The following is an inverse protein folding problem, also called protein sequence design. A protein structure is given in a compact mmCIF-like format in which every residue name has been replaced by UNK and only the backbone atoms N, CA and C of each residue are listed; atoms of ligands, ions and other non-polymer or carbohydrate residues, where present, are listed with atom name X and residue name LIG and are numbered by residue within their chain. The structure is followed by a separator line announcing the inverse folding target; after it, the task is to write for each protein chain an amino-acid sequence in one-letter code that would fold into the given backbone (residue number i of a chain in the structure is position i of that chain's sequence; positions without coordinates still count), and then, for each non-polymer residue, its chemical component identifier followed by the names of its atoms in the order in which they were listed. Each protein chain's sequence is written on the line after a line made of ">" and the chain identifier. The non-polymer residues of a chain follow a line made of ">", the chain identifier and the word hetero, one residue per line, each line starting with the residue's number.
data_IF_145128729927
#
_entry.id   IF_145128729927
#
_cell.length_a   1.000
_cell.length_b   1.000
_cell.length_c   1.000
_cell.angle_alpha   90.00
_cell.angle_beta   90.00
_cell.angle_gamma   90.00
#
_symmetry.space_group_name_H-M   'P 1'
#
loop_
_entity.id
_entity.type
_entity.pdbx_description
1 polymer ?
#
# COMPACT_ATOMS: atom_id res chain seq x y z
N UNK A 1 -14.48 16.29 3.66
CA UNK A 1 -14.24 15.09 2.38
C UNK A 1 -14.85 13.71 3.63
N UNK A 2 -15.62 13.19 2.56
CA UNK A 2 -15.48 11.79 3.24
C UNK A 2 -15.14 10.63 2.00
N UNK A 3 -14.74 9.98 2.04
CA UNK A 3 -14.06 9.37 0.70
C UNK A 3 -14.52 7.52 1.85
N UNK A 4 -14.92 6.24 0.94
CA UNK A 4 -14.83 5.38 0.77
C UNK A 4 -13.74 4.79 1.33
N UNK A 5 -13.10 4.04 1.92
CA UNK A 5 -12.10 3.24 2.34
C UNK A 5 -11.34 2.63 1.30
N UNK A 6 -12.29 1.99 0.06
CA UNK A 6 -11.93 1.21 -0.62
C UNK A 6 -11.17 2.08 -1.49
N UNK A 7 -11.26 3.19 -1.27
CA UNK A 7 -10.78 4.50 -2.74
C UNK A 7 -9.90 5.01 -1.61
N UNK A 8 -9.19 4.44 -1.09
CA UNK A 8 -7.78 5.05 -0.16
C UNK A 8 -6.86 3.57 -0.08
N UNK A 9 -5.61 4.53 -0.91
CA UNK A 9 -4.51 3.75 -0.88
C UNK A 9 -3.17 4.03 0.69
N UNK A 10 -3.26 3.27 1.53
CA UNK A 10 -2.49 3.65 2.73
C UNK A 10 -1.07 2.50 2.60
N UNK A 11 -0.03 3.40 2.25
CA UNK A 11 1.13 3.17 1.83
C UNK A 11 2.38 3.19 3.19
N UNK A 12 2.80 1.84 3.32
CA UNK A 12 4.21 1.69 4.50
C UNK A 12 4.90 0.27 4.37
N UNK A 13 5.87 0.50 4.85
CA UNK A 13 7.20 -0.35 4.64
C UNK A 13 7.30 -1.46 5.74
N UNK A 14 6.22 -1.24 6.72
CA UNK A 14 6.60 -2.59 7.93
C UNK A 14 4.93 -3.23 7.68
N UNK A 15 4.92 -4.68 8.24
CA UNK A 15 3.38 -5.40 8.18
C UNK A 15 2.76 -4.71 8.97
N UNK A 16 2.98 -3.28 9.94
CA UNK A 16 1.58 -3.20 10.78
C UNK A 16 1.13 -1.91 9.77
N UNK A 17 1.84 -1.43 9.08
CA UNK A 17 0.52 -0.57 7.83
C UNK A 17 -0.04 -1.63 7.10
N UNK A 18 0.53 -2.44 6.49
CA UNK A 18 -0.61 -3.46 5.50
C UNK A 18 -1.71 -3.94 6.95
N UNK A 19 -1.46 -4.20 7.80
CA UNK A 19 -2.80 -4.53 8.80
C UNK A 19 -3.66 -3.19 8.92
N UNK A 20 -2.69 -2.28 8.78
CA UNK A 20 -4.01 -1.14 9.40
C UNK A 20 -4.39 -0.48 8.07
N UNK A 21 -4.08 -0.63 7.04
CA UNK A 21 -5.02 -0.73 6.05
C UNK A 21 -5.92 -1.76 6.00
N UNK A 22 -5.72 -3.27 6.09
CA UNK A 22 -6.74 -3.93 6.20
C UNK A 22 -7.89 -3.71 6.79
N UNK A 23 -7.61 -3.34 8.24
CA UNK A 23 -8.65 -3.24 9.49
C UNK A 23 -9.41 -1.91 9.32
N UNK A 24 -9.22 -1.34 8.57
CA UNK A 24 -9.85 0.20 7.87
C UNK A 24 -9.98 0.00 6.81
N UNK A 25 -10.31 -1.37 5.87
CA UNK A 25 -10.77 -1.62 4.74
C UNK A 25 -9.88 -1.08 3.39
N UNK A 26 -8.98 -0.08 3.91
CA UNK A 26 -8.41 0.12 2.71
C UNK A 26 -7.52 -0.29 1.50
N UNK A 27 -6.50 -0.16 0.86
CA UNK A 27 -5.88 -0.97 0.09
C UNK A 27 -4.34 -0.63 0.52
N UNK A 28 -3.97 -1.73 0.98
CA UNK A 28 -2.45 -1.64 1.49
C UNK A 28 -1.75 -1.55 0.50
N UNK A 29 -0.61 -0.81 0.11
CA UNK A 29 0.73 -0.30 -0.60
C UNK A 29 2.01 -0.75 0.29
N UNK A 30 2.40 -2.26 -0.12
CA UNK A 30 3.77 -2.45 0.43
C UNK A 30 5.14 -1.43 -0.40
N UNK A 31 5.52 -0.60 0.42
CA UNK A 31 7.11 0.21 -0.25
C UNK A 31 7.85 -0.22 0.66
N UNK A 32 8.79 -0.39 -0.69
CA UNK A 32 10.68 -1.46 -0.41
C UNK A 32 11.17 -0.48 -0.63
N UNK A 33 11.60 0.97 -0.34
CA UNK A 33 12.74 1.70 -1.07
C UNK A 33 13.42 1.74 0.71
N UNK A 34 12.53 1.44 1.83
CA UNK A 34 13.42 1.11 2.95
C UNK A 34 14.30 0.25 3.07
N UNK A 35 15.64 0.60 3.70
CA UNK A 35 17.11 -0.92 3.90
C UNK A 35 16.12 -2.04 4.70
N UNK A 36 15.20 -1.69 5.30
CA UNK A 36 14.85 -2.51 6.67
C UNK A 36 13.20 -3.21 6.24
N UNK A 37 12.73 -2.26 4.88
CA UNK A 37 11.72 -2.72 4.63
C UNK A 37 12.01 -4.70 4.28
N UNK A 38 11.27 -5.49 5.13
CA UNK A 38 11.32 -6.72 4.47
C UNK A 38 10.27 -7.45 3.90
N UNK A 39 10.57 -7.60 2.25
CA UNK A 39 9.77 -8.26 1.77
C UNK A 39 9.08 -9.81 1.66
N UNK A 40 9.81 -10.59 2.99
CA UNK A 40 9.18 -11.81 3.43
C UNK A 40 8.17 -11.31 4.26
N UNK A 41 8.25 -10.48 5.08
CA UNK A 41 7.77 -10.12 5.84
C UNK A 41 6.32 -9.66 5.59
N UNK A 42 6.19 -8.38 4.80
CA UNK A 42 5.50 -8.07 4.14
C UNK A 42 4.69 -8.80 3.45
N UNK A 43 4.76 -10.33 2.73
CA UNK A 43 4.33 -10.61 2.15
C UNK A 43 3.17 -11.56 2.82
N UNK A 44 3.58 -11.96 4.20
CA UNK A 44 3.04 -12.44 5.33
C UNK A 44 1.34 -11.94 5.45
N UNK A 45 1.40 -10.53 5.40
CA UNK A 45 0.24 -9.77 5.73
C UNK A 45 -0.35 -9.32 4.11
N UNK A 46 -0.21 -9.49 3.19
CA UNK A 46 -0.65 -9.53 1.84
C UNK A 46 -1.14 -8.41 1.52
N UNK A 47 -0.20 -7.30 1.36
CA UNK A 47 0.18 -6.04 0.40
C UNK A 47 -0.76 -6.53 -0.97
N UNK A 48 -2.01 -5.15 -0.83
CA UNK A 48 -2.64 -5.11 -2.52
C UNK A 48 -1.85 -5.00 -3.77
N UNK A 49 -0.63 -4.01 -3.05
CA UNK A 49 -0.03 -3.10 -4.19
C UNK A 49 1.39 -3.24 -3.83
N UNK A 50 2.37 -3.49 -4.32
CA UNK A 50 4.20 -3.29 -4.26
C UNK A 50 4.37 -1.71 -4.49
N UNK A 51 5.39 -1.29 -4.06
CA UNK A 51 5.83 -0.01 -4.43
C UNK A 51 7.58 -0.42 -4.46
N UNK A 52 8.50 -0.40 -5.23
CA UNK A 52 9.39 -1.12 -5.33
C UNK A 52 10.40 0.66 -5.37
N UNK A 53 9.54 1.22 -6.13
CA UNK A 53 10.32 2.78 -6.13
C UNK A 53 8.83 3.66 -6.16
N UNK A 54 9.45 5.25 -5.22
CA UNK A 54 8.37 6.05 -5.09
C UNK A 54 7.28 6.73 -6.43
N UNK A 55 8.17 6.08 -7.51
CA UNK A 55 7.54 6.39 -8.72
C UNK A 55 6.48 5.60 -9.32
N UNK A 56 6.35 4.23 -8.87
CA UNK A 56 5.20 3.62 -8.59
C UNK A 56 3.52 4.14 -8.09
N UNK A 57 4.13 4.80 -7.05
CA UNK A 57 2.84 5.38 -6.00
C UNK A 57 1.64 6.23 -7.11
N UNK A 58 2.73 7.00 -7.77
CA UNK A 58 2.61 7.69 -8.73
C UNK A 58 1.43 6.72 -9.97
N UNK A 59 2.22 5.72 -10.44
CA UNK A 59 1.53 5.16 -11.73
C UNK A 59 0.55 4.32 -10.73
N UNK A 60 0.36 3.75 -9.87
CA UNK A 60 -0.61 3.30 -9.13
C UNK A 60 -1.71 3.60 -8.85
N UNK A 61 -1.78 5.47 -8.46
CA UNK A 61 -2.99 6.59 -8.16
C UNK A 61 -3.32 6.46 -9.56
N UNK A 62 -2.46 7.06 -10.49
CA UNK A 62 -3.13 7.17 -11.93
C UNK A 62 -3.63 6.19 -12.66
N UNK A 63 -3.26 5.15 -12.50
CA UNK A 63 -4.22 4.11 -12.73
C UNK A 63 -5.61 3.58 -12.57
N UNK A 64 -5.80 3.86 -11.08
CA UNK A 64 -7.07 3.34 -10.28
C UNK A 64 -7.53 4.59 -10.27
N UNK A 65 -7.32 5.66 -10.50
CA UNK A 65 -8.24 6.79 -10.74
C UNK A 65 -8.77 6.77 -12.22
N UNK A 66 -8.25 6.84 -13.13
CA UNK A 66 -9.29 6.21 -14.64
C UNK A 66 -10.34 5.18 -14.77
N UNK A 67 -10.34 4.46 -13.66
CA UNK A 67 -11.32 3.57 -14.03
C UNK A 67 -12.73 4.55 -13.07
#
# INVERSE_FOLDING_TARGET
>A
MKMEPSEILFIGDSPVDIRAAHRAGAQGVAATWDLMANREYLKKVEPHHWAEKPQEIWDLWTRLSKN
#
